data_IF_876289016198
#
_entry.id   IF_876289016198
#
_cell.length_a   1.000
_cell.length_b   1.000
_cell.length_c   1.000
_cell.angle_alpha   90.00
_cell.angle_beta   90.00
_cell.angle_gamma   90.00
#
_symmetry.space_group_name_H-M   'P 1'
#
loop_
_entity.id
_entity.type
_entity.pdbx_description
1 polymer ?
#
# COMPACT_ATOMS: atom_id res chain seq x y z
N UNK A 1 43.07 -55.85 2.59
CA UNK A 1 43.26 -54.45 1.81
C UNK A 1 42.30 -54.39 1.34
N UNK A 2 41.17 -54.80 0.26
CA UNK A 2 39.73 -54.25 0.35
C UNK A 2 38.75 -54.22 0.31
N UNK A 3 38.58 -54.29 1.91
CA UNK A 3 37.90 -54.04 3.04
C UNK A 3 38.14 -52.41 3.77
N UNK A 4 39.38 -52.52 4.06
CA UNK A 4 39.76 -51.11 4.58
C UNK A 4 39.90 -50.32 3.37
N UNK A 5 39.74 -50.24 2.22
CA UNK A 5 39.58 -49.11 1.37
C UNK A 5 38.31 -49.02 1.26
N UNK A 6 37.35 -49.77 1.21
CA UNK A 6 36.00 -49.42 1.35
C UNK A 6 35.17 -49.06 2.37
N UNK A 7 35.43 -49.50 3.58
CA UNK A 7 35.51 -48.82 5.04
C UNK A 7 35.65 -47.06 4.99
N UNK A 8 37.10 -47.11 4.15
CA UNK A 8 38.10 -45.84 4.84
C UNK A 8 36.68 -44.99 3.53
N UNK A 9 36.17 -45.23 2.19
CA UNK A 9 35.93 -44.72 1.73
C UNK A 9 34.26 -44.02 2.29
N UNK A 10 33.37 -45.30 2.83
CA UNK A 10 32.54 -45.15 3.63
C UNK A 10 32.41 -43.79 4.64
N UNK A 11 33.59 -43.77 5.41
CA UNK A 11 33.61 -42.44 6.39
C UNK A 11 34.31 -41.49 5.82
N UNK A 12 34.68 -41.51 4.79
CA UNK A 12 35.01 -40.16 4.13
C UNK A 12 33.26 -39.18 3.78
N UNK A 13 32.36 -39.90 3.43
CA UNK A 13 31.18 -40.01 2.35
C UNK A 13 30.10 -39.25 4.16
N UNK A 14 30.25 -39.79 5.17
CA UNK A 14 29.68 -39.37 5.95
C UNK A 14 30.43 -38.59 6.72
N UNK A 15 31.63 -38.06 6.53
CA UNK A 15 31.92 -36.53 6.94
C UNK A 15 31.33 -35.27 6.04
N UNK A 16 31.37 -35.35 5.28
CA UNK A 16 30.36 -34.52 4.39
C UNK A 16 29.16 -33.74 4.76
N UNK A 17 28.68 -34.07 5.99
CA UNK A 17 27.84 -33.18 6.73
C UNK A 17 28.20 -32.06 7.05
N UNK A 18 28.71 -30.99 6.59
CA UNK A 18 29.29 -29.64 6.71
C UNK A 18 27.46 -29.13 6.73
N UNK A 19 27.47 -28.66 8.41
CA UNK A 19 27.11 -27.60 8.41
C UNK A 19 26.83 -26.62 7.63
N UNK A 20 25.95 -26.10 6.82
CA UNK A 20 25.59 -24.56 5.97
C UNK A 20 26.52 -23.52 7.18
N UNK A 21 27.24 -23.52 7.06
CA UNK A 21 27.82 -22.22 8.17
C UNK A 21 26.41 -21.31 7.17
N UNK A 22 25.45 -20.74 8.32
CA UNK A 22 24.53 -19.75 7.80
C UNK A 22 25.52 -18.45 7.69
N UNK A 23 25.23 -18.35 6.36
CA UNK A 23 26.09 -16.49 5.72
C UNK A 23 25.48 -15.34 6.74
N UNK A 24 24.55 -15.97 7.39
CA UNK A 24 23.50 -14.83 8.28
C UNK A 24 23.85 -15.33 9.74
N UNK A 25 24.25 -14.36 10.86
CA UNK A 25 23.92 -14.83 12.40
C UNK A 25 22.83 -15.49 12.72
N UNK A 26 21.50 -14.98 11.79
CA UNK A 26 19.89 -15.07 11.65
C UNK A 26 19.49 -16.27 11.21
N UNK A 27 18.71 -16.97 11.96
CA UNK A 27 17.68 -17.76 10.31
C UNK A 27 16.80 -16.90 9.93
N UNK A 28 16.31 -17.22 8.23
CA UNK A 28 15.11 -16.64 7.77
C UNK A 28 14.06 -16.04 8.90
N UNK A 29 13.73 -16.94 9.09
CA UNK A 29 12.61 -16.72 10.33
C UNK A 29 12.56 -16.08 11.95
N UNK A 30 13.62 -15.84 12.41
CA UNK A 30 14.35 -14.33 13.04
C UNK A 30 13.93 -13.21 12.51
N UNK A 31 15.03 -13.40 11.43
CA UNK A 31 14.70 -11.86 10.95
C UNK A 31 13.69 -11.39 10.38
N UNK A 32 12.71 -12.70 10.01
CA UNK A 32 11.53 -12.11 9.52
C UNK A 32 10.77 -11.38 11.10
N UNK A 33 10.17 -12.58 11.62
CA UNK A 33 10.32 -11.81 13.22
C UNK A 33 10.46 -10.44 13.76
N UNK A 34 11.99 -10.15 13.76
CA UNK A 34 12.08 -9.12 14.38
C UNK A 34 11.91 -7.93 13.36
N UNK A 35 11.92 -8.36 12.43
CA UNK A 35 11.01 -6.96 11.26
C UNK A 35 9.85 -7.22 11.40
N UNK A 36 9.14 -7.60 11.29
CA UNK A 36 7.41 -7.79 11.89
C UNK A 36 7.64 -7.45 13.09
N UNK A 37 8.39 -7.39 14.52
CA UNK A 37 8.10 -6.59 15.73
C UNK A 37 8.40 -5.59 15.15
N UNK A 38 9.61 -5.07 14.68
CA UNK A 38 10.16 -3.42 14.27
C UNK A 38 8.87 -2.90 13.78
N UNK A 39 8.33 -3.61 12.71
CA UNK A 39 7.06 -2.59 12.13
C UNK A 39 6.34 -2.30 12.93
N UNK A 40 5.14 -3.19 13.68
CA UNK A 40 4.81 -3.12 14.74
C UNK A 40 4.94 -2.13 15.65
N UNK A 41 6.04 -2.00 16.25
CA UNK A 41 6.41 -0.83 17.39
C UNK A 41 6.39 0.12 16.52
N UNK A 42 6.54 0.27 15.40
CA UNK A 42 6.88 1.54 14.40
C UNK A 42 5.57 2.04 13.81
N UNK A 43 4.44 1.21 14.21
CA UNK A 43 3.16 1.65 13.44
C UNK A 43 2.72 2.57 15.10
N UNK A 44 2.76 1.63 15.89
CA UNK A 44 2.27 1.65 17.11
C UNK A 44 2.64 2.93 18.31
N UNK A 45 3.98 3.29 17.87
CA UNK A 45 4.62 4.63 18.21
C UNK A 45 4.87 5.94 17.68
N UNK A 46 3.77 5.89 17.07
CA UNK A 46 3.19 7.21 15.95
C UNK A 46 2.06 7.78 17.16
N UNK A 47 2.79 8.86 18.02
CA UNK A 47 1.97 9.30 19.01
C UNK A 47 0.86 10.45 18.43
N UNK A 48 1.01 11.01 17.23
CA UNK A 48 -0.24 11.74 16.12
C UNK A 48 -1.41 11.10 15.39
N UNK A 49 -0.83 9.78 15.26
CA UNK A 49 -0.90 9.00 14.08
C UNK A 49 -0.03 8.75 12.44
N UNK A 50 -0.73 8.35 11.71
CA UNK A 50 -0.31 8.13 10.76
C UNK A 50 -1.18 9.11 9.77
N UNK A 51 -0.80 9.81 8.54
CA UNK A 51 -1.36 10.88 7.38
C UNK A 51 -1.05 9.69 6.10
N UNK A 52 -1.91 8.92 5.91
CA UNK A 52 -1.47 7.25 5.20
C UNK A 52 -2.36 8.02 3.64
N UNK A 53 -2.00 7.94 2.81
CA UNK A 53 -2.34 7.95 1.12
C UNK A 53 -2.24 6.87 0.32
N UNK A 54 -3.83 6.73 -0.10
CA UNK A 54 -3.64 5.30 -1.04
C UNK A 54 -4.24 5.71 -2.47
N UNK A 55 -3.85 5.17 -3.51
CA UNK A 55 -4.11 5.37 -4.62
C UNK A 55 -4.57 3.91 -5.17
N UNK A 56 -6.11 3.72 -5.46
CA UNK A 56 -6.42 2.46 -5.64
C UNK A 56 -6.65 2.55 -6.95
N UNK A 57 -6.44 1.57 -7.59
CA UNK A 57 -5.97 0.90 -9.14
C UNK A 57 -4.75 2.03 -9.82
N UNK A 58 -4.30 2.82 -9.38
CA UNK A 58 -3.18 3.55 -9.37
C UNK A 58 -2.31 2.25 -10.81
N UNK A 59 -2.78 2.53 -12.14
CA UNK A 59 -1.95 1.39 -13.19
C UNK A 59 -0.88 2.19 -12.75
N UNK A 60 0.61 1.04 -12.77
CA UNK A 60 1.87 1.42 -12.76
C UNK A 60 1.75 1.55 -14.77
N UNK A 61 0.78 1.56 -15.61
CA UNK A 61 1.08 1.83 -17.25
C UNK A 61 0.34 3.61 -16.98
N UNK A 62 0.16 3.81 -15.79
CA UNK A 62 0.68 5.74 -16.45
C UNK A 62 1.47 5.84 -16.48
N UNK A 63 2.62 5.23 -16.30
CA UNK A 63 4.09 5.48 -16.57
C UNK A 63 4.59 4.37 -17.61
N UNK A 64 4.10 3.19 -17.72
CA UNK A 64 4.26 2.57 -18.78
C UNK A 64 3.82 2.57 -19.83
N UNK A 65 4.77 2.31 -21.12
CA UNK A 65 4.08 2.29 -22.37
C UNK A 65 2.77 1.73 -23.10
N UNK A 66 1.95 2.43 -23.30
CA UNK A 66 0.63 1.83 -23.86
C UNK A 66 0.67 0.58 -24.19
N UNK A 67 1.41 0.11 -25.06
CA UNK A 67 0.95 -1.39 -26.03
C UNK A 67 0.57 -2.50 -25.18
N UNK A 68 1.30 -2.58 -23.94
CA UNK A 68 0.91 -3.72 -22.91
C UNK A 68 -0.50 -3.73 -22.52
N UNK A 69 -1.26 -2.74 -22.28
CA UNK A 69 -2.79 -2.89 -21.55
C UNK A 69 -3.54 -3.09 -22.17
N UNK A 70 -2.90 -2.83 -23.81
CA UNK A 70 -4.74 -3.05 -25.19
C UNK A 70 -4.54 -4.43 -25.31
N UNK A 71 -3.54 -5.57 -24.80
CA UNK A 71 -3.49 -6.98 -25.48
C UNK A 71 -4.29 -7.57 -24.27
N UNK A 72 -5.11 -7.11 -23.35
CA UNK A 72 -5.48 -8.26 -22.15
C UNK A 72 -7.09 -7.54 -22.21
N UNK A 73 -7.78 -7.21 -22.31
CA UNK A 73 -9.39 -7.17 -22.26
C UNK A 73 -10.18 -8.17 -22.99
N UNK A 74 -10.79 -8.66 -22.26
CA UNK A 74 -11.45 -9.28 -23.16
C UNK A 74 -12.84 -8.92 -22.33
N UNK A 75 -13.14 -7.45 -21.95
CA UNK A 75 -14.20 -6.17 -21.49
C UNK A 75 -13.89 -5.33 -21.76
N UNK A 76 -14.43 -4.76 -22.98
CA UNK A 76 -14.73 -3.59 -23.10
C UNK A 76 -14.64 -2.55 -22.04
N UNK A 77 -15.51 -2.72 -20.99
CA UNK A 77 -16.03 -2.02 -20.05
C UNK A 77 -14.61 -1.96 -18.66
N UNK A 78 -13.54 -2.72 -18.75
CA UNK A 78 -12.48 -2.55 -18.34
C UNK A 78 -11.19 -1.62 -18.30
N UNK A 79 -11.43 -1.82 -19.52
CA UNK A 79 -10.10 -0.57 -20.60
C UNK A 79 -10.34 0.65 -20.01
N UNK A 80 -11.79 1.40 -20.18
CA UNK A 80 -12.28 2.62 -19.50
C UNK A 80 -12.11 3.03 -18.67
N UNK A 81 -11.74 2.11 -17.67
CA UNK A 81 -12.06 2.30 -15.93
C UNK A 81 -10.26 2.28 -16.09
N UNK A 82 -9.41 1.53 -16.33
CA UNK A 82 -7.78 0.95 -16.38
C UNK A 82 -7.27 2.74 -16.64
N UNK A 83 -7.90 3.09 -17.49
CA UNK A 83 -7.18 4.42 -18.35
C UNK A 83 -7.19 5.63 -17.44
N UNK A 84 -8.00 5.38 -16.69
CA UNK A 84 -8.47 7.16 -15.71
C UNK A 84 -7.54 7.21 -14.39
N UNK A 85 -7.65 5.86 -13.76
CA UNK A 85 -6.66 5.84 -12.31
C UNK A 85 -7.55 6.43 -11.62
N UNK A 86 -7.55 6.44 -10.32
CA UNK A 86 -8.36 7.03 -9.17
C UNK A 86 -7.38 8.10 -8.63
N UNK A 87 -8.37 9.04 -8.06
CA UNK A 87 -7.17 9.74 -7.11
C UNK A 87 -7.19 9.39 -5.84
N UNK A 88 -5.79 9.82 -5.46
CA UNK A 88 -5.70 9.83 -4.20
C UNK A 88 -6.32 9.85 -3.12
N UNK A 89 -6.56 9.05 -1.77
CA UNK A 89 -7.40 8.94 -0.40
C UNK A 89 -6.83 9.42 0.70
N UNK A 90 -7.15 9.97 1.46
CA UNK A 90 -6.59 10.03 2.41
C UNK A 90 -6.86 9.48 3.68
N UNK A 91 -6.90 8.88 4.76
CA UNK A 91 -6.80 8.61 5.60
C UNK A 91 -5.76 8.78 7.42
N UNK A 92 -6.44 9.04 8.00
CA UNK A 92 -5.80 9.49 9.20
C UNK A 92 -5.81 7.88 10.39
N UNK A 93 -4.22 7.09 10.40
CA UNK A 93 -4.65 6.04 11.33
C UNK A 93 -4.02 6.51 12.43
N UNK A 94 -4.30 5.42 13.57
CA UNK A 94 -3.82 5.58 14.88
C UNK A 94 -3.87 4.04 15.01
N UNK A 95 -2.11 3.29 14.87
CA UNK A 95 -2.54 2.15 15.58
C UNK A 95 -2.21 1.72 16.89
N UNK A 96 -2.61 0.70 17.59
CA UNK A 96 -2.58 0.38 18.64
C UNK A 96 -2.26 -1.35 19.27
N UNK A 97 -1.69 -0.86 20.51
CA UNK A 97 -0.72 -2.15 20.60
C UNK A 97 -1.55 -3.55 20.96
N UNK A 98 -2.95 -3.78 20.66
CA UNK A 98 -3.92 -4.31 21.11
C UNK A 98 -4.40 -5.19 19.82
N UNK A 99 -3.66 -4.25 18.82
CA UNK A 99 -3.75 -4.99 17.04
C UNK A 99 -4.91 -4.40 17.01
N UNK A 100 -5.24 -3.07 17.18
CA UNK A 100 -6.75 -1.88 16.70
C UNK A 100 -5.77 -0.94 16.09
N UNK A 101 -7.05 -0.58 15.62
CA UNK A 101 -6.23 0.48 14.59
C UNK A 101 -8.02 0.93 14.20
N UNK A 102 -7.74 2.76 14.80
CA UNK A 102 -8.63 3.96 14.49
C UNK A 102 -8.06 4.54 13.11
N UNK A 103 -9.49 4.84 12.19
CA UNK A 103 -9.12 5.50 11.07
C UNK A 103 -10.46 6.67 10.46
N UNK A 104 -9.81 7.36 10.22
CA UNK A 104 -10.80 8.48 9.60
C UNK A 104 -10.16 8.68 7.97
N UNK A 105 -11.26 9.30 7.33
CA UNK A 105 -11.03 8.95 5.61
C UNK A 105 -11.25 10.24 5.62
N UNK A 106 -10.98 10.73 4.36
CA UNK A 106 -11.04 12.24 3.04
C UNK A 106 -12.46 11.78 2.41
N UNK A 107 -13.26 10.90 2.91
CA UNK A 107 -13.67 10.63 1.99
C UNK A 107 -15.89 11.43 1.99
N UNK A 108 -15.77 11.53 2.66
CA UNK A 108 -17.02 12.72 3.66
C UNK A 108 -17.11 13.73 4.86
N UNK A 109 -18.22 14.37 4.98
CA UNK A 109 -17.80 15.12 5.74
C UNK A 109 -17.74 14.42 7.81
N UNK A 110 -18.43 13.11 7.24
CA UNK A 110 -19.34 12.49 8.25
C UNK A 110 -17.80 11.27 8.79
N UNK A 111 -17.20 11.15 7.96
CA UNK A 111 -15.61 10.32 7.76
C UNK A 111 -14.69 10.41 8.70
N UNK A 112 -14.67 12.79 7.91
CA UNK A 112 -13.40 13.43 8.97
C UNK A 112 -13.56 13.41 10.02
N UNK A 113 -15.01 13.75 10.49
CA UNK A 113 -14.99 13.48 11.91
C UNK A 113 -15.67 12.28 12.98
N UNK A 114 -16.05 11.30 12.32
CA UNK A 114 -15.92 10.31 12.76
C UNK A 114 -14.83 9.04 12.83
N UNK A 115 -13.85 8.43 13.72
CA UNK A 115 -13.00 7.44 13.16
C UNK A 115 -13.48 6.23 13.39
N UNK A 116 -13.44 5.04 13.14
CA UNK A 116 -14.04 4.31 13.03
C UNK A 116 -12.76 2.74 13.37
N UNK A 117 -12.85 2.46 14.63
CA UNK A 117 -12.29 1.35 15.45
C UNK A 117 -12.35 -0.20 14.40
N UNK A 118 -11.30 -0.78 13.98
CA UNK A 118 -11.06 -1.97 13.57
C UNK A 118 -9.52 -2.56 14.29
N UNK A 119 -9.84 -4.07 13.32
CA UNK A 119 -8.67 -4.94 13.98
C UNK A 119 -7.80 -4.87 12.15
N UNK A 120 -6.69 -5.23 12.84
CA UNK A 120 -5.65 -5.53 11.97
C UNK A 120 -4.56 -6.60 12.58
N UNK A 121 -3.92 -7.62 11.02
CA UNK A 121 -3.04 -8.44 11.47
C UNK A 121 -1.74 -7.99 10.53
N UNK A 122 -0.79 -8.30 11.36
CA UNK A 122 0.83 -8.32 10.74
C UNK A 122 1.17 -9.44 10.54
N UNK A 123 0.71 -10.18 9.38
CA UNK A 123 1.37 -11.94 9.54
C UNK A 123 2.34 -11.70 8.65
N UNK A 124 3.28 -12.78 8.46
CA UNK A 124 4.68 -13.06 7.64
C UNK A 124 4.73 -14.50 7.39
N UNK A 125 4.30 -14.55 6.07
CA UNK A 125 4.13 -15.93 5.35
C UNK A 125 5.90 -15.94 4.39
N UNK A 126 5.51 -15.82 3.01
CA UNK A 126 6.55 -15.25 1.68
C UNK A 126 6.88 -13.72 2.48
N UNK A 127 6.32 -12.81 2.65
CA UNK A 127 6.10 -11.46 2.59
C UNK A 127 5.95 -10.84 3.96
N UNK A 128 6.27 -9.96 4.82
CA UNK A 128 5.56 -8.97 5.87
C UNK A 128 4.09 -8.49 5.03
N UNK A 129 3.09 -8.55 5.67
CA UNK A 129 2.09 -8.18 5.23
C UNK A 129 0.74 -7.49 6.53
N UNK A 130 0.72 -6.66 5.96
CA UNK A 130 -0.75 -5.89 6.81
C UNK A 130 -1.98 -5.90 5.90
N UNK A 131 -2.74 -6.64 7.31
CA UNK A 131 -4.65 -6.70 6.86
C UNK A 131 -4.95 -5.87 7.66
N UNK A 132 -6.08 -5.45 6.71
CA UNK A 132 -7.41 -4.85 8.28
C UNK A 132 -8.28 -5.85 7.72
N UNK A 133 -8.24 -6.60 9.01
CA UNK A 133 -9.51 -8.03 9.14
C UNK A 133 -10.93 -7.54 9.86
N UNK A 134 -11.37 -6.58 10.09
CA UNK A 134 -12.94 -6.26 10.42
C UNK A 134 -12.85 -4.68 9.60
N UNK A 135 -14.44 -4.81 9.05
CA UNK A 135 -14.94 -3.54 8.15
C UNK A 135 -14.22 -2.08 8.71
N UNK A 136 -13.88 -1.16 7.78
CA UNK A 136 -13.28 0.23 8.35
C UNK A 136 -13.52 0.78 6.73
N UNK A 137 -13.01 2.11 6.90
CA UNK A 137 -13.36 3.01 5.87
C UNK A 137 -12.40 2.82 4.46
N UNK A 138 -11.43 1.70 5.06
CA UNK A 138 -10.88 1.28 3.54
C UNK A 138 -11.46 0.14 2.89
N UNK A 139 -12.20 -0.71 3.39
CA UNK A 139 -13.09 -1.83 3.21
C UNK A 139 -14.32 -1.15 2.00
N UNK A 140 -14.96 0.30 2.17
CA UNK A 140 -15.50 1.72 1.45
C UNK A 140 -15.28 1.23 0.39
N UNK A 141 -13.83 1.49 -0.18
CA UNK A 141 -13.09 1.66 -1.56
C UNK A 141 -12.70 0.04 -2.26
N UNK A 142 -12.79 -1.08 -1.13
CA UNK A 142 -12.91 -2.36 -1.80
C UNK A 142 -14.34 -2.34 -2.35
N UNK A 143 -15.20 -2.30 -1.68
CA UNK A 143 -16.59 -2.83 -2.28
C UNK A 143 -17.19 -1.73 -3.52
N UNK A 144 -17.12 -0.67 -3.36
CA UNK A 144 -17.38 -0.14 -4.37
C UNK A 144 -16.33 0.14 -5.67
N UNK A 145 -16.87 1.22 -6.34
CA UNK A 145 -16.22 0.51 -7.95
C UNK A 145 -14.74 1.02 -8.10
N UNK A 146 -14.06 1.45 -7.06
CA UNK A 146 -12.68 1.49 -7.24
C UNK A 146 -11.50 0.20 -6.95
N UNK A 147 -12.38 -0.82 -6.43
CA UNK A 147 -12.27 -1.99 -5.97
C UNK A 147 -10.84 -2.03 -5.59
N UNK A 148 -11.03 -1.29 -4.91
CA UNK A 148 -9.23 -1.40 -3.67
C UNK A 148 -9.28 -2.64 -2.95
N UNK A 149 -7.77 -2.87 -2.38
CA UNK A 149 -7.29 -3.76 -2.14
C UNK A 149 -6.90 -4.00 -0.46
N UNK A 150 -7.22 -4.62 0.89
CA UNK A 150 -7.61 -4.37 2.27
C UNK A 150 -5.97 -5.18 2.56
N UNK A 151 -5.65 -5.44 1.99
CA UNK A 151 -4.56 -6.74 2.29
C UNK A 151 -2.94 -6.00 1.35
N UNK A 152 -2.13 -5.95 2.37
CA UNK A 152 -1.14 -5.18 1.82
C UNK A 152 0.72 -6.14 2.39
N UNK A 153 0.92 -6.14 1.23
CA UNK A 153 2.94 -6.26 1.19
C UNK A 153 3.75 -5.48 1.53
N UNK A 154 4.44 -5.66 2.86
CA UNK A 154 5.21 -4.37 3.27
C UNK A 154 6.33 -4.27 1.43
N UNK A 155 6.80 -3.33 1.45
CA UNK A 155 7.68 -2.92 0.11
C UNK A 155 8.91 -2.19 1.35
N UNK A 156 9.13 -1.54 2.29
CA UNK A 156 9.91 -0.68 3.10
C UNK A 156 9.73 0.55 3.28
N UNK A 157 10.80 1.62 3.20
CA UNK A 157 10.66 2.76 3.50
C UNK A 157 11.13 3.42 2.43
N UNK A 158 10.68 4.74 2.03
CA UNK A 158 10.78 5.35 1.01
C UNK A 158 11.96 6.48 1.45
N UNK A 159 12.68 7.35 0.14
CA UNK A 159 14.14 8.15 0.95
C UNK A 159 13.59 9.40 2.00
N UNK A 160 12.33 9.02 1.90
CA UNK A 160 11.07 10.22 2.98
C UNK A 160 11.26 10.19 4.36
N UNK A 161 11.37 8.69 4.18
CA UNK A 161 11.58 7.38 5.89
C UNK A 161 9.67 7.09 5.66
N UNK A 162 9.02 7.35 4.79
CA UNK A 162 7.42 7.02 4.92
C UNK A 162 7.51 5.31 4.72
N UNK A 163 6.73 4.70 5.12
CA UNK A 163 6.63 3.53 5.20
C UNK A 163 5.82 3.24 3.81
N UNK A 164 5.93 2.59 3.09
CA UNK A 164 5.21 2.10 1.58
C UNK A 164 4.88 0.38 1.61
N UNK A 165 3.68 0.32 1.22
CA UNK A 165 3.04 -1.28 1.29
C UNK A 165 2.68 -1.20 -0.27
N UNK A 166 3.18 -2.60 -0.64
CA UNK A 166 2.07 -2.72 -2.23
C UNK A 166 0.35 -3.50 -2.01
N UNK A 167 -0.41 -3.58 -3.03
CA UNK A 167 -1.53 -4.80 -3.19
C UNK A 167 -1.16 -5.82 -2.91
N UNK A 168 -1.43 -7.15 -1.95
CA UNK A 168 -1.39 -8.27 -2.01
C UNK A 168 -1.70 -9.40 -3.27
N UNK A 169 -2.61 -8.44 -3.98
CA UNK A 169 -3.50 -9.29 -4.87
C UNK A 169 -2.51 -9.67 -6.54
N UNK A 170 -2.45 -10.61 -7.05
CA UNK A 170 -1.59 -10.88 -8.00
C UNK A 170 -2.54 -10.70 -9.21
N UNK A 171 -3.88 -10.90 -9.66
CA UNK A 171 -4.69 -11.09 -10.56
C UNK A 171 -4.74 -9.56 -11.49
N UNK A 172 -4.05 -8.52 -11.30
CA UNK A 172 -3.87 -7.81 -11.78
C UNK A 172 -2.39 -6.83 -12.09
N UNK A 173 -1.93 -6.49 -13.15
CA UNK A 173 -0.55 -6.11 -13.55
C UNK A 173 -1.21 -4.66 -12.74
N UNK A 174 -1.61 -3.91 -12.61
CA UNK A 174 -2.00 -2.95 -11.54
C UNK A 174 -1.55 -3.06 -10.22
N UNK A 175 -0.70 -2.46 -9.98
CA UNK A 175 -0.19 -2.52 -8.49
C UNK A 175 -0.45 -1.30 -7.77
N UNK A 176 -1.32 -1.33 -6.87
CA UNK A 176 -1.69 -0.14 -6.06
C UNK A 176 -0.72 -0.33 -5.07
N UNK A 177 -0.74 1.29 -4.10
CA UNK A 177 0.18 1.05 -3.37
C UNK A 177 -0.20 2.16 -2.34
N UNK A 178 0.28 2.03 -0.89
CA UNK A 178 -0.42 2.66 0.26
C UNK A 178 0.86 3.21 0.93
N UNK A 179 0.53 4.56 1.09
CA UNK A 179 1.85 5.24 1.50
C UNK A 179 1.70 5.88 3.32
N UNK A 180 2.61 5.45 4.47
CA UNK A 180 2.46 6.04 5.45
C UNK A 180 3.20 6.98 5.83
N UNK A 181 2.72 8.10 6.00
CA UNK A 181 3.83 9.85 6.64
C UNK A 181 3.43 9.51 7.93
N UNK A 182 4.10 9.46 8.95
CA UNK A 182 4.31 10.19 10.27
C UNK A 182 4.01 11.14 10.64
N UNK A 183 2.89 11.68 11.52
CA UNK A 183 1.92 13.00 11.54
C UNK A 183 3.30 13.39 12.98
N UNK A 184 3.77 14.45 12.73
CA UNK A 184 4.60 15.29 13.61
C UNK A 184 3.82 15.89 14.51
N UNK A 185 2.74 16.63 14.60
CA UNK A 185 2.23 17.56 15.83
C UNK A 185 0.79 17.42 15.66
N UNK A 186 0.40 17.87 17.13
CA UNK A 186 -1.68 17.52 16.98
C UNK A 186 -1.78 18.11 16.27
N UNK A 187 -1.50 19.36 15.61
CA UNK A 187 -1.99 20.19 14.45
C UNK A 187 -2.36 20.00 13.52
N UNK A 188 -1.31 18.95 12.88
CA UNK A 188 -1.25 18.56 11.81
C UNK A 188 -1.93 17.31 11.38
N UNK A 189 -2.27 16.62 13.00
CA UNK A 189 -3.50 15.78 12.97
C UNK A 189 -4.77 16.40 13.16
N UNK A 190 -4.97 17.43 13.38
CA UNK A 190 -6.24 18.16 13.11
C UNK A 190 -6.65 18.65 12.17
N UNK A 191 -5.47 19.43 11.39
CA UNK A 191 -5.76 19.89 9.87
C UNK A 191 -5.90 19.36 8.86
N UNK A 192 -5.31 18.21 8.96
CA UNK A 192 -4.82 17.23 7.83
C UNK A 192 -5.95 16.54 6.60
N UNK A 193 -6.83 15.98 7.34
CA UNK A 193 -7.76 15.18 7.19
C UNK A 193 -9.14 16.50 6.20
N UNK A 194 -9.26 17.09 7.08
CA UNK A 194 -9.76 18.57 6.38
C UNK A 194 -9.49 19.30 5.41
N UNK A 195 -8.27 19.25 5.42
CA UNK A 195 -7.55 20.32 4.21
C UNK A 195 -7.93 19.03 3.07
N UNK A 196 -7.65 17.75 3.09
CA UNK A 196 -7.31 16.85 2.02
C UNK A 196 -9.33 16.77 1.72
N UNK A 197 -9.98 17.34 3.06
CA UNK A 197 -12.10 16.83 2.39
C UNK A 197 -11.98 17.94 1.49
N UNK A 198 -11.59 19.33 2.27
CA UNK A 198 -11.90 20.60 1.35
C UNK A 198 -11.06 20.51 -0.35
N UNK A 199 -10.14 20.01 -0.11
CA UNK A 199 -9.41 19.82 -1.42
C UNK A 199 -10.33 18.74 -2.69
N UNK A 200 -10.96 18.10 -2.29
CA UNK A 200 -11.67 17.40 -2.78
C UNK A 200 -13.10 17.66 -2.99
N UNK A 201 -13.77 18.36 -2.11
CA UNK A 201 -15.02 19.34 -2.37
C UNK A 201 -14.63 20.40 -3.74
N UNK A 202 -13.57 20.92 -3.63
CA UNK A 202 -13.27 21.82 -4.44
C UNK A 202 -13.27 21.68 -5.77
N UNK A 203 -12.38 20.49 -6.24
CA UNK A 203 -12.55 19.88 -7.50
C UNK A 203 -13.74 19.51 -7.43
N UNK A 204 -14.95 18.52 -6.71
CA UNK A 204 -16.00 18.34 -6.88
C UNK A 204 -17.16 19.19 -7.32
N UNK A 205 -16.59 20.23 -6.66
CA UNK A 205 -17.41 21.58 -7.67
C UNK A 205 -17.31 22.47 -8.45
N UNK A 206 -16.09 21.70 -9.43
CA UNK A 206 -15.78 22.26 -10.19
C UNK A 206 -16.85 21.61 -11.74
N UNK A 207 -17.33 22.82 -12.47
CA UNK A 207 -17.96 22.17 -13.56
C UNK A 207 -16.95 22.12 -14.86
N UNK A 208 -16.68 20.89 -15.21
CA UNK A 208 -15.93 20.66 -16.47
C UNK A 208 -14.42 20.76 -16.27
N UNK A 209 -13.68 19.97 -15.09
CA UNK A 209 -12.34 20.73 -14.49
C UNK A 209 -11.09 20.53 -16.27
N UNK A 210 -10.67 21.46 -16.18
CA UNK A 210 -9.43 21.07 -17.34
C UNK A 210 -8.17 21.21 -16.36
N UNK A 211 -6.82 20.55 -17.09
CA UNK A 211 -5.66 20.87 -16.29
C UNK A 211 -4.84 21.16 -18.34
N UNK A 212 -4.56 22.61 -17.74
CA UNK A 212 -4.18 23.25 -18.76
C UNK A 212 -2.44 23.56 -18.62
N UNK A 213 -1.66 23.21 -19.49
CA UNK A 213 -0.09 24.12 -19.32
C UNK A 213 0.00 24.64 -20.39
N UNK A 214 0.22 25.80 -19.82
CA UNK A 214 0.88 27.10 -21.40
C UNK A 214 2.19 27.58 -21.29
N UNK A 215 2.57 28.23 -21.58
CA UNK A 215 3.63 29.36 -21.79
C UNK A 215 3.48 30.51 -23.20
N UNK A 216 3.20 31.48 -21.93
CA UNK A 216 2.49 32.87 -22.78
C UNK A 216 1.22 32.47 -23.17
N UNK A 217 0.90 32.40 -24.51
CA UNK A 217 -0.07 32.04 -25.06
C UNK A 217 -0.54 30.81 -25.77
N UNK A 218 0.82 29.99 -25.75
CA UNK A 218 0.66 28.66 -26.36
C UNK A 218 0.56 27.61 -25.41
N UNK A 219 -0.45 26.79 -25.75
CA UNK A 219 -0.58 25.68 -24.73
C UNK A 219 0.03 24.39 -25.31
N UNK A 220 0.60 23.77 -24.38
CA UNK A 220 1.53 22.64 -24.17
C UNK A 220 0.75 21.42 -24.26
N UNK A 221 0.02 21.65 -23.30
CA UNK A 221 -1.15 20.20 -22.97
C UNK A 221 -2.59 20.83 -22.35
N UNK A 222 -3.40 19.85 -22.54
CA UNK A 222 -4.99 20.23 -22.18
C UNK A 222 -5.13 19.03 -21.97
N UNK A 223 -6.04 18.43 -21.12
CA UNK A 223 -6.56 17.20 -20.51
C UNK A 223 -7.73 17.44 -19.87
N UNK A 224 -9.27 16.96 -20.16
CA UNK A 224 -10.06 17.39 -18.86
C UNK A 224 -9.97 16.56 -17.53
N UNK A 225 -10.32 17.04 -16.72
CA UNK A 225 -10.12 15.73 -15.72
C UNK A 225 -11.65 15.24 -15.24
N UNK A 226 -11.95 14.06 -15.18
CA UNK A 226 -12.90 13.53 -14.50
C UNK A 226 -13.04 13.04 -13.15
N UNK A 227 -13.64 13.97 -11.84
CA UNK A 227 -13.60 13.77 -10.54
C UNK A 227 -14.92 13.16 -10.93
N UNK A 228 -14.92 11.66 -10.80
CA UNK A 228 -16.27 11.35 -10.84
C UNK A 228 -16.63 11.17 -8.89
N UNK A 229 -18.00 11.85 -8.55
CA UNK A 229 -18.33 12.19 -7.45
C UNK A 229 -18.21 11.06 -7.12
N UNK A 230 -17.76 11.18 -5.91
CA UNK A 230 -18.03 10.04 -4.42
C UNK A 230 -19.70 9.73 -4.41
N UNK A 231 -20.04 8.92 -4.92
CA UNK A 231 -21.56 8.31 -4.38
C UNK A 231 -21.12 7.24 -3.86
N UNK A 232 -21.03 7.91 -2.39
CA UNK A 232 -21.09 6.48 -1.80
C UNK A 232 -22.42 6.08 -1.30
#
# INVERSE_FOLDING_TARGET
MKYLLTTALIALLLASCHKEQNAFEQSPSERMKQQRTALQNELTEAPYGWKVLYFPRTDSLLFATPTKAEKRSDSRYVEKLLNQGFGGFYFLMTFHKDNTVSIQADTHSQTIQTAKTSEYNLSQEAQLQLSFTTYNYVHQLVNNRFRAAADWLYVGKDTLQKIVFKTASYADPAREYIVFEKLKTAEDKQQFLQKAYNNRLFFEQMQNPQIVIKRGSKIYYQSDVYLKGNSF
#
